data_IF_815845166500
#
_entry.id   IF_815845166500
#
_cell.length_a   1.000
_cell.length_b   1.000
_cell.length_c   1.000
_cell.angle_alpha   90.00
_cell.angle_beta   90.00
_cell.angle_gamma   90.00
#
_symmetry.space_group_name_H-M   'P 1'
#
loop_
_entity.id
_entity.type
_entity.pdbx_description
1 polymer ?
#
# COMPACT_ATOMS: atom_id res chain seq x y z
N UNK A 1 24.65 -3.93 12.10
CA UNK A 1 23.64 -2.53 11.52
C UNK A 1 23.36 -2.50 10.44
N UNK A 2 24.13 -3.13 9.10
CA UNK A 2 23.66 -3.47 7.75
C UNK A 2 22.68 -3.97 7.28
N UNK A 3 21.77 -5.19 8.47
CA UNK A 3 21.07 -5.90 8.18
C UNK A 3 19.65 -5.41 7.80
N UNK A 4 19.72 -3.48 8.55
CA UNK A 4 17.72 -2.98 8.39
C UNK A 4 17.96 -2.36 7.08
N UNK A 5 18.84 -2.18 6.52
CA UNK A 5 18.75 -1.86 5.53
C UNK A 5 18.25 -2.49 4.23
N UNK A 6 18.09 -3.62 4.65
CA UNK A 6 17.59 -4.43 3.53
C UNK A 6 16.13 -5.05 3.97
N UNK A 7 15.66 -4.17 5.27
CA UNK A 7 14.62 -4.94 4.95
C UNK A 7 13.48 -3.82 4.73
N UNK A 8 14.05 -2.78 4.12
CA UNK A 8 13.19 -1.32 3.64
C UNK A 8 12.48 -1.58 2.40
N UNK A 9 12.89 -2.59 1.24
CA UNK A 9 11.78 -3.00 0.36
C UNK A 9 10.68 -3.89 0.79
N UNK A 10 10.77 -4.72 2.29
CA UNK A 10 9.91 -5.88 2.66
C UNK A 10 8.70 -4.71 3.14
N UNK A 11 8.37 -3.60 3.31
CA UNK A 11 7.80 -2.58 3.70
C UNK A 11 6.58 -2.89 2.70
N UNK A 12 7.04 -2.37 1.43
CA UNK A 12 5.85 -2.39 0.08
C UNK A 12 5.76 -3.92 -0.18
N UNK A 13 6.97 -4.90 -0.09
CA UNK A 13 6.96 -6.09 -0.75
C UNK A 13 5.86 -6.92 -0.04
N UNK A 14 5.22 -7.14 1.69
CA UNK A 14 4.56 -8.13 2.44
C UNK A 14 3.06 -7.28 1.62
N UNK A 15 3.04 -5.87 1.39
CA UNK A 15 1.35 -5.65 1.29
C UNK A 15 1.05 -6.22 0.06
N UNK A 16 2.21 -5.80 -1.30
CA UNK A 16 1.68 -6.23 -2.84
C UNK A 16 2.11 -7.71 -2.74
N UNK A 17 2.32 -8.41 -1.84
CA UNK A 17 2.43 -9.76 -1.98
C UNK A 17 0.83 -10.41 -1.16
N UNK A 18 0.55 -9.78 -0.84
CA UNK A 18 -0.80 -9.89 -0.09
C UNK A 18 -2.25 -9.25 -0.79
N UNK A 19 -2.13 -8.32 -1.33
CA UNK A 19 -2.68 -7.85 -2.31
C UNK A 19 -2.48 -8.98 -3.89
N UNK A 20 -1.87 -9.01 -4.02
CA UNK A 20 -1.47 -10.28 -5.17
C UNK A 20 -2.17 -11.81 -4.71
N UNK A 21 -1.99 -12.48 -3.73
CA UNK A 21 -2.29 -13.02 -3.37
C UNK A 21 -4.45 -13.29 -3.29
N UNK A 22 -4.62 -12.16 -2.58
CA UNK A 22 -6.16 -12.13 -2.36
C UNK A 22 -6.69 -11.46 -3.78
N UNK A 23 -6.23 -10.89 -4.54
CA UNK A 23 -6.60 -10.44 -5.61
C UNK A 23 -6.89 -11.62 -6.82
N UNK A 24 -5.71 -12.69 -7.29
CA UNK A 24 -5.96 -13.78 -8.00
C UNK A 24 -6.17 -15.42 -7.27
N UNK A 25 -5.75 -15.29 -5.97
CA UNK A 25 -6.27 -16.71 -5.34
C UNK A 25 -7.36 -16.59 -4.16
N UNK A 26 -7.14 -15.49 -4.00
CA UNK A 26 -8.69 -15.11 -2.94
C UNK A 26 -9.89 -15.92 -3.01
N UNK A 27 -10.53 -15.46 -4.29
CA UNK A 27 -11.87 -15.87 -5.07
C UNK A 27 -11.71 -17.75 -4.80
N UNK A 28 -10.52 -18.31 -4.76
CA UNK A 28 -10.86 -19.55 -4.21
C UNK A 28 -11.06 -20.23 -3.06
N UNK A 29 -10.33 -18.74 -1.74
CA UNK A 29 -10.20 -19.02 -0.49
C UNK A 29 -11.77 -18.54 0.90
N UNK A 30 -11.36 -19.29 1.70
CA UNK A 30 -12.25 -18.99 2.45
C UNK A 30 -11.99 -17.30 2.80
N UNK A 31 -13.06 -16.75 3.39
CA UNK A 31 -12.99 -15.15 4.07
C UNK A 31 -12.04 -15.41 5.36
N UNK A 32 -11.89 -16.26 5.91
CA UNK A 32 -11.15 -16.15 7.20
C UNK A 32 -9.37 -15.86 6.73
N UNK A 33 -9.62 -16.92 5.50
CA UNK A 33 -7.79 -17.02 4.85
C UNK A 33 -7.60 -15.46 3.88
N UNK A 34 -8.11 -14.95 3.62
CA UNK A 34 -8.58 -13.99 2.96
C UNK A 34 -8.00 -12.48 3.93
N UNK A 35 -8.80 -12.77 4.83
CA UNK A 35 -8.72 -11.84 5.79
C UNK A 35 -7.83 -11.89 6.87
N UNK A 36 -7.14 -13.19 7.22
CA UNK A 36 -5.69 -13.71 7.58
C UNK A 36 -4.19 -12.77 6.70
N UNK A 37 -4.26 -13.47 5.42
CA UNK A 37 -3.15 -13.36 4.52
C UNK A 37 -3.09 -11.83 4.52
N UNK A 38 -4.34 -10.68 4.70
CA UNK A 38 -4.51 -9.59 4.27
C UNK A 38 -4.11 -8.52 5.59
N UNK A 39 -4.57 -9.08 6.79
CA UNK A 39 -4.15 -8.75 8.40
C UNK A 39 -2.92 -9.31 8.63
N UNK A 40 -2.76 -10.12 8.54
CA UNK A 40 -0.82 -10.68 8.54
C UNK A 40 0.23 -9.79 7.72
N UNK A 41 -0.37 -9.52 6.59
CA UNK A 41 0.70 -8.64 5.71
C UNK A 41 0.60 -7.44 5.91
N UNK A 42 -0.55 -6.59 6.48
CA UNK A 42 -0.42 -4.83 7.15
C UNK A 42 0.44 -4.67 8.49
N UNK A 43 0.04 -5.99 9.12
CA UNK A 43 0.71 -6.60 10.93
C UNK A 43 2.49 -6.26 10.36
N UNK A 44 2.68 -7.37 9.51
CA UNK A 44 4.11 -7.39 9.40
C UNK A 44 5.11 -6.09 8.67
N UNK A 45 4.19 -5.37 8.03
CA UNK A 45 4.90 -4.31 7.66
C UNK A 45 5.07 -3.30 8.65
N UNK A 46 3.90 -3.16 9.77
CA UNK A 46 4.09 -2.70 10.76
C UNK A 46 5.07 -2.84 11.49
N UNK A 47 5.47 -4.34 11.93
CA UNK A 47 6.63 -4.47 12.68
C UNK A 47 7.59 -4.62 11.94
N UNK A 48 8.06 -4.19 11.00
CA UNK A 48 8.86 -3.75 9.88
C UNK A 48 9.81 -2.63 10.19
N UNK A 49 8.17 -1.11 10.38
CA UNK A 49 8.15 -0.12 10.02
C UNK A 49 8.55 0.43 11.85
N UNK A 50 8.34 -0.71 12.87
CA UNK A 50 8.88 -0.19 13.72
C UNK A 50 10.47 -0.77 14.13
N UNK A 51 10.79 -1.75 13.23
CA UNK A 51 12.30 -1.58 13.46
C UNK A 51 13.04 -0.93 12.80
N UNK A 52 12.31 -0.30 11.83
CA UNK A 52 13.52 0.75 11.04
C UNK A 52 13.31 2.18 11.89
N UNK A 53 12.31 2.30 12.37
CA UNK A 53 11.80 3.20 14.05
C UNK A 53 13.22 2.92 15.13
N UNK A 54 13.54 1.45 15.59
CA UNK A 54 14.11 1.49 16.34
C UNK A 54 15.59 1.88 16.39
N UNK A 55 15.67 1.61 14.79
CA UNK A 55 16.86 1.84 13.94
C UNK A 55 17.45 3.22 14.22
N UNK A 56 16.93 3.94 13.87
CA UNK A 56 16.92 5.55 13.99
C UNK A 56 16.83 5.79 15.27
N UNK A 57 15.92 5.24 15.93
CA UNK A 57 15.93 6.18 17.30
C UNK A 57 17.36 5.63 18.10
N UNK A 58 17.55 4.21 17.90
CA UNK A 58 19.51 4.12 18.49
C UNK A 58 20.53 4.52 17.96
N UNK A 59 20.45 5.59 17.31
CA UNK A 59 21.57 6.71 16.93
C UNK A 59 21.83 6.02 15.41
N UNK A 60 20.88 4.97 14.70
CA UNK A 60 21.35 5.02 13.43
C UNK A 60 21.23 5.97 12.20
N UNK A 61 21.80 6.36 10.91
CA UNK A 61 21.62 7.60 10.58
C UNK A 61 20.51 7.39 9.36
N UNK A 62 20.12 8.04 8.80
CA UNK A 62 19.18 8.69 7.23
C UNK A 62 19.82 7.50 6.17
N UNK A 63 19.27 6.79 5.88
CA UNK A 63 19.71 6.16 4.52
C UNK A 63 18.76 6.09 3.64
N UNK A 64 18.90 6.05 2.31
CA UNK A 64 18.98 5.70 0.60
C UNK A 64 19.32 4.64 0.27
N UNK A 65 18.37 3.87 -0.07
CA UNK A 65 19.02 2.15 -0.54
C UNK A 65 17.97 2.28 -2.18
N UNK A 66 19.02 1.72 -2.42
CA UNK A 66 18.72 1.27 -4.12
C UNK A 66 18.08 -0.71 -4.05
N UNK A 67 16.69 -0.91 -4.44
CA UNK A 67 16.33 -2.33 -4.14
C UNK A 67 16.88 -3.37 -4.92
N UNK A 68 17.62 -4.43 -4.50
CA UNK A 68 18.43 -5.57 -5.35
C UNK A 68 17.77 -5.75 -6.51
N UNK A 69 16.90 -5.53 -6.71
CA UNK A 69 16.23 -6.01 -7.93
C UNK A 69 16.68 -5.20 -9.03
N UNK A 70 16.52 -3.58 -8.94
CA UNK A 70 16.31 -2.70 -10.14
C UNK A 70 17.62 -2.02 -9.78
N UNK A 71 18.61 -1.88 -10.94
CA UNK A 71 19.68 -1.49 -11.35
C UNK A 71 19.18 0.08 -12.40
N UNK A 72 18.71 0.64 -11.40
CA UNK A 72 17.72 2.32 -12.41
C UNK A 72 16.52 1.64 -12.69
N UNK A 73 15.91 3.14 -12.94
CA UNK A 73 14.70 2.88 -13.46
C UNK A 73 14.04 3.47 -14.72
N UNK A 74 14.65 4.67 -15.00
CA UNK A 74 14.55 5.31 -16.39
C UNK A 74 15.91 5.84 -16.32
N UNK A 75 16.31 5.36 -18.04
CA UNK A 75 17.64 6.31 -18.06
C UNK A 75 17.72 7.00 -19.61
N UNK A 76 17.27 8.06 -19.83
CA UNK A 76 17.17 8.83 -20.88
C UNK A 76 18.46 9.85 -21.17
N UNK A 77 19.33 9.76 -22.13
CA UNK A 77 20.27 10.52 -22.70
C UNK A 77 21.16 10.53 -20.82
N UNK A 78 21.09 12.22 -20.34
CA UNK A 78 21.86 12.74 -18.80
C UNK A 78 20.82 12.53 -17.88
N UNK A 79 19.73 11.92 -18.08
CA UNK A 79 18.88 11.31 -17.04
C UNK A 79 18.71 10.29 -16.44
N UNK A 80 18.99 10.08 -15.47
CA UNK A 80 18.80 8.41 -14.46
C UNK A 80 18.35 8.94 -13.39
N UNK A 81 16.80 8.39 -13.45
CA UNK A 81 15.69 8.41 -12.62
C UNK A 81 15.88 6.82 -12.05
N UNK A 82 16.66 6.65 -10.67
CA UNK A 82 16.72 5.54 -10.13
C UNK A 82 15.77 5.33 -9.13
N UNK A 83 15.44 4.23 -8.66
CA UNK A 83 14.13 3.67 -8.38
C UNK A 83 15.07 3.32 -6.58
N UNK A 84 14.52 4.30 -5.42
CA UNK A 84 15.28 4.29 -4.42
C UNK A 84 14.42 4.90 -3.63
N UNK A 85 14.57 3.87 -2.41
CA UNK A 85 13.50 4.09 -1.03
C UNK A 85 14.55 4.80 0.17
N UNK A 86 13.87 6.10 0.47
CA UNK A 86 14.43 6.47 1.62
C UNK A 86 14.19 6.21 3.34
N UNK A 87 14.77 6.01 4.38
CA UNK A 87 14.38 5.97 5.37
C UNK A 87 15.03 7.13 6.16
N UNK A 88 14.14 7.99 6.58
CA UNK A 88 15.04 9.63 7.55
C UNK A 88 13.74 9.03 8.66
N UNK A 89 13.72 10.17 9.58
CA UNK A 89 12.93 9.77 10.86
C UNK A 89 11.06 10.46 10.52
N UNK A 90 10.96 11.20 9.14
CA UNK A 90 9.98 11.80 8.61
C UNK A 90 9.06 10.75 8.05
N UNK A 91 10.13 9.75 7.10
CA UNK A 91 9.55 8.84 6.54
C UNK A 91 8.89 7.50 7.43
N UNK A 92 9.61 7.59 8.44
CA UNK A 92 9.79 6.30 9.59
C UNK A 92 8.49 6.87 10.02
N UNK A 93 8.22 7.69 10.60
CA UNK A 93 7.29 8.26 11.38
C UNK A 93 6.04 8.02 10.19
N UNK A 94 6.22 8.35 9.11
CA UNK A 94 4.68 8.31 8.48
C UNK A 94 4.69 6.60 8.16
N UNK A 95 5.39 5.70 7.83
CA UNK A 95 5.32 4.33 7.77
C UNK A 95 4.87 3.65 8.99
N UNK A 96 4.87 4.50 9.94
CA UNK A 96 4.43 3.93 11.51
C UNK A 96 3.15 4.11 11.70
N UNK A 97 2.51 5.14 11.15
CA UNK A 97 0.98 6.07 11.34
C UNK A 97 0.50 5.68 10.21
N UNK A 98 0.62 5.47 9.12
CA UNK A 98 -0.12 4.38 7.72
C UNK A 98 -0.19 2.92 8.25
N UNK A 99 1.10 1.89 8.44
CA UNK A 99 0.65 0.75 8.79
C UNK A 99 0.19 0.45 9.88
N UNK A 100 0.49 0.82 10.95
CA UNK A 100 -0.22 0.88 12.56
C UNK A 100 -1.15 1.16 11.98
N UNK A 101 -2.21 2.23 11.97
CA UNK A 101 -3.64 2.64 11.86
C UNK A 101 -4.34 1.73 10.89
N UNK A 102 -3.45 1.45 9.39
CA UNK A 102 -4.21 0.85 8.64
C UNK A 102 -4.50 -0.69 8.94
N UNK A 103 -3.36 -1.20 10.23
CA UNK A 103 -3.43 -2.56 10.63
C UNK A 103 -4.94 -2.97 11.41
N UNK A 104 -5.38 -1.84 12.24
CA UNK A 104 -6.46 -1.47 13.01
C UNK A 104 -7.61 -1.87 11.95
N UNK A 105 -7.63 -1.08 10.59
CA UNK A 105 -8.85 -1.14 9.19
C UNK A 105 -8.92 -2.42 9.21
N UNK A 106 -7.29 -2.80 8.63
CA UNK A 106 -7.68 -4.73 8.26
C UNK A 106 -8.77 -5.57 9.18
N UNK A 107 -8.07 -5.46 10.63
CA UNK A 107 -8.61 -6.16 11.63
C UNK A 107 -10.28 -6.01 11.21
N UNK A 108 -10.73 -4.51 11.77
CA UNK A 108 -11.99 -3.91 11.72
C UNK A 108 -12.69 -4.54 10.43
N UNK A 109 -11.91 -4.52 9.14
CA UNK A 109 -12.80 -4.83 8.07
C UNK A 109 -12.85 -6.24 7.72
N UNK A 110 -12.51 -7.60 8.50
CA UNK A 110 -12.61 -8.97 8.80
C UNK A 110 -14.03 -8.89 9.45
N UNK A 111 -14.23 -8.37 10.09
CA UNK A 111 -15.50 -8.41 10.67
C UNK A 111 -17.07 -7.62 10.27
N UNK A 112 -16.07 -6.41 9.25
CA UNK A 112 -17.34 -5.29 8.89
C UNK A 112 -18.33 -5.96 7.49
N UNK A 113 -16.89 -6.79 6.57
CA UNK A 113 -17.46 -7.09 5.49
C UNK A 113 -17.90 -8.46 5.31
N UNK A 114 -17.75 -9.46 6.40
CA UNK A 114 -18.23 -10.74 6.80
C UNK A 114 -19.60 -10.73 5.70
N UNK A 115 -19.46 -12.09 5.11
CA UNK A 115 -20.68 -12.42 3.76
C UNK A 115 -20.77 -11.35 2.86
N UNK A 116 -20.22 -10.66 2.38
CA UNK A 116 -19.66 -10.38 1.42
C UNK A 116 -19.30 -10.85 0.28
N UNK A 117 -19.88 -11.02 -0.94
CA UNK A 117 -19.68 -11.93 -1.93
C UNK A 117 -18.28 -11.70 -2.46
N UNK A 118 -18.13 -10.39 -2.55
CA UNK A 118 -16.60 -10.10 -2.69
C UNK A 118 -15.79 -9.56 -1.88
N UNK A 119 -15.63 -10.48 -0.64
CA UNK A 119 -14.82 -10.33 0.60
C UNK A 119 -13.11 -10.07 -0.14
N UNK A 120 -12.71 -11.06 -1.06
CA UNK A 120 -11.81 -11.17 -1.43
C UNK A 120 -11.07 -10.28 -2.18
N UNK A 121 -12.43 -9.43 -3.23
CA UNK A 121 -11.67 -7.93 -3.56
C UNK A 121 -11.06 -6.98 -2.53
N UNK A 122 -12.26 -6.78 -2.10
CA UNK A 122 -12.10 -5.63 -0.92
C UNK A 122 -10.35 -6.13 -0.24
N UNK A 123 -10.11 -6.94 0.04
CA UNK A 123 -8.83 -6.80 1.08
C UNK A 123 -7.40 -6.93 -0.02
N UNK A 124 -7.86 -7.26 -1.07
CA UNK A 124 -7.02 -7.12 -2.53
C UNK A 124 -6.90 -5.32 -2.82
N UNK A 125 -7.99 -4.56 -2.82
CA UNK A 125 -8.23 -3.64 -3.00
C UNK A 125 -7.05 -2.95 -1.99
N UNK A 126 -7.77 -2.78 -0.54
CA UNK A 126 -7.37 -3.11 0.81
C UNK A 126 -5.78 -2.40 1.17
N UNK A 127 -5.45 -3.94 0.68
CA UNK A 127 -3.82 -4.46 0.71
C UNK A 127 -3.06 -3.60 -0.64
N UNK A 128 -3.51 -3.78 -1.93
CA UNK A 128 -2.92 -2.32 -2.92
C UNK A 128 -2.89 -1.00 -2.48
N UNK A 129 -3.56 -0.51 -1.54
CA UNK A 129 -3.94 1.21 -1.27
C UNK A 129 -2.23 0.82 -0.31
N UNK A 130 -2.56 -0.02 0.64
CA UNK A 130 -1.50 -0.03 1.63
C UNK A 130 -0.13 0.39 0.53
N UNK A 131 0.30 -0.68 -0.40
CA UNK A 131 1.10 -1.12 -1.38
C UNK A 131 1.65 0.22 -1.68
N UNK A 132 0.67 1.03 -2.24
CA UNK A 132 1.00 2.07 -2.80
C UNK A 132 1.33 3.26 -2.13
N UNK A 133 0.65 3.88 -0.84
CA UNK A 133 1.10 4.65 0.17
C UNK A 133 1.80 4.38 0.76
N UNK A 134 2.47 3.39 0.84
CA UNK A 134 4.61 2.96 1.48
C UNK A 134 4.95 3.27 0.61
N UNK A 135 5.17 2.94 -1.00
CA UNK A 135 5.98 3.63 -2.22
C UNK A 135 5.65 5.00 -2.09
N UNK A 136 4.53 5.94 -2.16
CA UNK A 136 4.63 7.16 -1.71
C UNK A 136 5.59 7.27 -0.52
N UNK A 137 5.34 6.78 0.54
CA UNK A 137 6.03 7.54 1.98
C UNK A 137 7.87 6.85 1.83
N UNK A 138 7.96 6.51 1.40
CA UNK A 138 9.57 5.54 1.01
C UNK A 138 10.08 6.39 -0.61
N UNK A 139 9.36 7.52 -1.19
CA UNK A 139 10.06 7.60 -2.69
C UNK A 139 11.29 8.36 -2.07
N UNK A 140 12.29 7.99 -2.86
CA UNK A 140 13.34 9.28 -2.93
C UNK A 140 13.63 10.11 -3.61
N UNK A 141 12.35 9.80 -4.50
CA UNK A 141 12.51 10.79 -5.51
C UNK A 141 11.01 11.34 -6.01
N UNK A 142 10.56 12.40 -6.84
CA UNK A 142 9.32 12.63 -7.02
C UNK A 142 8.50 11.91 -8.51
N UNK A 143 9.12 11.40 -8.85
CA UNK A 143 8.45 10.14 -9.57
C UNK A 143 7.95 8.98 -9.02
N UNK A 144 8.98 8.58 -8.26
CA UNK A 144 8.51 7.32 -7.71
C UNK A 144 7.55 7.78 -6.32
N UNK A 145 7.75 9.43 -6.04
CA UNK A 145 6.37 9.55 -5.46
C UNK A 145 5.38 9.56 -6.03
N UNK A 146 5.13 9.94 -7.19
CA UNK A 146 4.21 10.21 -8.35
C UNK A 146 3.30 9.03 -8.48
N UNK A 147 4.29 7.69 -8.66
CA UNK A 147 3.90 6.34 -8.47
C UNK A 147 2.99 5.89 -7.28
N UNK A 148 3.40 6.29 -6.38
CA UNK A 148 2.89 5.87 -5.08
C UNK A 148 1.28 6.65 -4.86
N UNK A 149 1.69 8.47 -5.58
CA UNK A 149 0.21 9.11 -5.51
C UNK A 149 -1.02 8.47 -6.20
N UNK A 150 -0.42 8.19 -7.93
CA UNK A 150 -1.32 7.09 -8.71
C UNK A 150 -1.77 6.35 -8.24
N UNK A 151 -1.57 5.59 -7.59
CA UNK A 151 -1.28 4.40 -7.72
C UNK A 151 -2.67 4.11 -6.18
N UNK A 152 -2.62 5.39 -4.81
CA UNK A 152 -3.03 5.23 -4.24
C UNK A 152 -4.79 6.12 -4.88
N UNK A 153 -4.65 7.32 -5.42
CA UNK A 153 -5.95 7.72 -6.37
C UNK A 153 -6.42 6.73 -7.28
N UNK A 154 -5.88 5.39 -7.41
CA UNK A 154 -6.41 4.37 -8.42
C UNK A 154 -7.24 3.51 -7.30
N UNK A 155 -6.64 3.02 -6.41
CA UNK A 155 -7.08 2.49 -5.33
C UNK A 155 -7.99 2.74 -4.56
N UNK A 156 -8.24 3.72 -4.09
CA UNK A 156 -9.44 5.10 -3.90
C UNK A 156 -10.45 4.87 -4.36
N UNK A 157 -10.48 5.37 -6.18
CA UNK A 157 -11.51 5.19 -6.98
C UNK A 157 -12.18 3.64 -7.02
N UNK A 158 -10.87 2.44 -6.90
CA UNK A 158 -11.66 1.01 -6.39
C UNK A 158 -12.62 0.61 -5.63
N UNK A 159 -12.21 1.31 -4.10
CA UNK A 159 -12.91 0.95 -2.78
C UNK A 159 -13.88 1.61 -2.48
N UNK A 160 -13.91 3.19 -3.32
CA UNK A 160 -15.21 3.83 -3.07
C UNK A 160 -16.45 3.02 -4.23
N UNK A 161 -15.90 2.78 -4.82
CA UNK A 161 -17.06 2.52 -6.36
C UNK A 161 -16.96 1.12 -5.32
N UNK A 162 -16.67 0.28 -5.02
CA UNK A 162 -16.84 -1.16 -4.48
C UNK A 162 -18.01 -2.06 -5.09
N UNK A 163 -19.07 -0.90 -4.50
CA UNK A 163 -20.56 -1.45 -4.22
C UNK A 163 -21.38 -0.95 -5.26
N UNK A 164 -20.41 -1.60 -6.56
CA UNK A 164 -21.51 -0.46 -7.82
C UNK A 164 -22.75 -1.33 -8.55
N UNK A 165 -22.91 -2.78 -8.11
CA UNK A 165 -24.01 -3.03 -8.68
C UNK A 165 -25.11 -3.45 -7.27
N UNK A 166 -24.96 -2.50 -6.31
CA UNK A 166 -25.87 -2.42 -5.24
C UNK A 166 -27.05 -2.29 -5.54
N UNK A 167 -28.40 -4.12 -5.29
CA UNK A 167 -29.62 -4.07 -5.41
C UNK A 167 -30.80 -3.27 -5.43
N UNK A 168 -30.57 -2.04 -4.64
CA UNK A 168 -31.61 -1.28 -4.42
C UNK A 168 -31.23 -0.15 -5.13
N UNK A 169 -30.75 -0.09 -6.58
CA UNK A 169 -30.71 0.98 -7.86
C UNK A 169 -29.66 2.07 -6.78
N UNK A 170 -28.63 1.84 -6.06
CA UNK A 170 -27.99 3.07 -5.43
C UNK A 170 -26.78 2.85 -5.71
N UNK A 171 -26.08 1.42 -6.67
CA UNK A 171 -25.29 1.39 -6.95
C UNK A 171 -24.00 2.47 -8.00
N UNK A 172 -24.87 2.76 -8.45
CA UNK A 172 -24.68 4.00 -9.53
C UNK A 172 -24.26 5.12 -8.81
N UNK A 173 -24.62 5.38 -7.30
CA UNK A 173 -23.95 6.69 -6.58
C UNK A 173 -22.80 6.25 -6.46
N UNK A 174 -22.44 5.38 -5.87
CA UNK A 174 -21.23 5.15 -5.48
C UNK A 174 -20.14 5.15 -7.00
N UNK A 175 -20.47 4.53 -7.79
CA UNK A 175 -19.29 4.93 -9.00
C UNK A 175 -19.73 6.52 -9.22
N UNK A 176 -20.46 7.13 -8.98
CA UNK A 176 -20.25 8.32 -9.18
C UNK A 176 -19.59 9.21 -8.35
N UNK A 177 -19.61 9.01 -7.22
CA UNK A 177 -18.59 8.93 -6.06
C UNK A 177 -17.05 8.76 -6.14
N UNK A 178 -17.10 7.63 -6.79
CA UNK A 178 -15.67 7.13 -6.79
C UNK A 178 -15.27 7.45 -8.05
N UNK A 179 -15.77 8.12 -9.38
CA UNK A 179 -15.22 8.90 -10.56
C UNK A 179 -15.07 10.28 -10.18
N UNK A 180 -15.96 10.87 -9.49
CA UNK A 180 -16.16 11.75 -8.79
C UNK A 180 -14.48 12.04 -8.09
N UNK A 181 -14.34 11.21 -7.11
CA UNK A 181 -12.72 11.62 -6.25
C UNK A 181 -11.72 11.41 -7.65
N UNK A 182 -11.66 10.42 -8.34
CA UNK A 182 -10.43 10.16 -9.51
C UNK A 182 -10.29 11.05 -10.26
N UNK A 183 -11.04 11.82 -10.94
CA UNK A 183 -11.84 13.42 -11.81
C UNK A 183 -11.08 14.27 -11.23
N UNK A 184 -11.30 14.71 -9.42
CA UNK A 184 -10.47 15.66 -8.80
C UNK A 184 -8.97 15.22 -8.60
N UNK A 185 -9.11 13.92 -8.46
CA UNK A 185 -7.28 13.71 -7.80
C UNK A 185 -6.72 13.99 -9.07
N UNK A 186 -6.97 13.40 -10.14
CA UNK A 186 -6.14 14.06 -11.53
C UNK A 186 -5.76 15.15 -11.97
N UNK A 187 -7.28 16.12 -11.40
CA UNK A 187 -6.65 17.22 -11.66
C UNK A 187 -5.17 17.44 -10.75
N UNK A 188 -5.17 17.09 -9.72
CA UNK A 188 -4.72 17.66 -8.79
C UNK A 188 -3.11 17.14 -8.75
N UNK A 189 -3.26 15.48 -9.15
CA UNK A 189 -1.88 14.94 -9.68
C UNK A 189 -1.11 15.54 -11.25
#
# INVERSE_FOLDING_TARGET
>A
MENYAQLVPLIILIPSIGAFINLFVGARLPERAVAIIGSTAAILSFVVALLLYSYLSGGGEPVVINPPFFDGWIRVAEIDISWQMRVDTLSVTMMMLVTGVGSLIHIYSAGYMHGDPRFHRFFAYLNMFFAFMLTLVAGNNFLMMFVGWEGVGLCSFLLIGFWFDKTKGVGWRNSLAARKAFIVNRVGD
#
